data_IF_902432276744
#
_entry.id   IF_902432276744
#
_cell.length_a   1.000
_cell.length_b   1.000
_cell.length_c   1.000
_cell.angle_alpha   90.00
_cell.angle_beta   90.00
_cell.angle_gamma   90.00
#
_symmetry.space_group_name_H-M   'P 1'
#
loop_
_entity.id
_entity.type
_entity.pdbx_description
1 polymer ?
#
# COMPACT_ATOMS: atom_id res chain seq x y z
N UNK A 1 -11.04 13.20 -5.36
CA UNK A 1 -10.14 14.18 -6.77
C UNK A 1 -8.25 13.68 -6.37
N UNK A 2 -7.81 13.54 -4.89
CA UNK A 2 -6.41 13.70 -4.61
C UNK A 2 -6.05 11.95 -5.39
N UNK A 3 -6.73 11.18 -4.69
CA UNK A 3 -6.30 9.50 -5.33
C UNK A 3 -5.49 9.42 -6.85
N UNK A 4 -6.36 10.54 -7.56
CA UNK A 4 -6.03 10.39 -9.16
C UNK A 4 -4.12 10.82 -9.42
N UNK A 5 -3.77 12.06 -8.14
CA UNK A 5 -2.50 12.62 -8.65
C UNK A 5 -1.45 11.49 -8.26
N UNK A 6 -1.43 11.13 -7.30
CA UNK A 6 -0.82 9.51 -6.69
C UNK A 6 -0.59 8.44 -7.89
N UNK A 7 -1.55 7.76 -8.38
CA UNK A 7 -1.66 6.80 -9.47
C UNK A 7 -1.02 7.12 -10.57
N UNK A 8 -1.62 8.37 -11.26
CA UNK A 8 -0.78 9.41 -12.35
C UNK A 8 1.00 9.20 -12.02
N UNK A 9 1.08 10.09 -10.79
CA UNK A 9 2.22 9.81 -10.69
C UNK A 9 3.58 8.31 -10.48
N UNK A 10 2.47 7.64 -10.20
CA UNK A 10 3.57 6.02 -10.14
C UNK A 10 3.45 5.82 -11.56
N UNK A 11 2.50 5.53 -12.23
CA UNK A 11 2.53 5.51 -13.98
C UNK A 11 3.96 5.99 -14.63
N UNK A 12 3.48 7.25 -14.10
CA UNK A 12 4.24 8.45 -14.78
C UNK A 12 6.22 7.49 -14.42
N UNK A 13 5.69 8.04 -13.52
CA UNK A 13 7.63 7.68 -13.13
C UNK A 13 7.43 6.24 -13.48
N UNK A 14 7.09 5.05 -13.35
CA UNK A 14 7.57 3.87 -13.57
C UNK A 14 7.79 3.67 -14.92
N UNK A 15 6.75 4.25 -15.82
CA UNK A 15 7.26 4.56 -17.40
C UNK A 15 8.40 5.29 -17.89
N UNK A 16 8.65 6.43 -17.45
CA UNK A 16 9.91 7.37 -17.60
C UNK A 16 10.93 6.12 -16.95
N UNK A 17 11.30 5.96 -15.99
CA UNK A 17 12.37 4.73 -15.49
C UNK A 17 12.48 3.13 -16.77
N UNK A 18 11.19 3.08 -17.24
CA UNK A 18 11.43 1.98 -18.18
C UNK A 18 12.44 2.47 -19.59
N UNK A 19 11.78 3.74 -20.15
CA UNK A 19 12.27 4.55 -21.30
C UNK A 19 13.87 4.53 -21.27
N UNK A 20 14.08 5.06 -19.66
CA UNK A 20 15.12 6.06 -19.77
C UNK A 20 16.48 4.23 -19.28
N UNK A 21 15.91 3.34 -19.06
CA UNK A 21 16.67 2.24 -18.91
C UNK A 21 16.92 1.35 -20.20
N UNK A 22 15.88 1.12 -20.88
CA UNK A 22 16.25 1.09 -22.22
C UNK A 22 16.67 1.83 -23.12
N UNK A 23 16.58 3.17 -23.43
CA UNK A 23 17.88 4.03 -23.74
C UNK A 23 19.01 3.81 -23.44
N UNK A 24 19.00 3.44 -22.04
CA UNK A 24 20.32 3.52 -21.63
C UNK A 24 20.53 2.08 -22.37
N UNK A 25 20.48 0.91 -21.93
CA UNK A 25 21.36 -0.29 -22.63
C UNK A 25 21.41 -0.41 -24.15
N UNK A 26 20.28 0.25 -24.92
CA UNK A 26 20.59 0.13 -26.62
C UNK A 26 22.13 1.28 -26.06
N UNK A 27 21.92 2.54 -25.97
CA UNK A 27 23.09 3.22 -26.30
C UNK A 27 24.23 2.15 -25.69
N UNK A 28 24.01 1.45 -24.14
CA UNK A 28 25.68 0.57 -23.92
C UNK A 28 25.68 -0.45 -25.13
N UNK A 29 24.46 -1.41 -25.37
CA UNK A 29 24.79 -2.13 -26.45
C UNK A 29 25.54 -1.92 -28.08
N UNK A 30 24.95 -0.48 -28.46
CA UNK A 30 25.52 -0.25 -29.54
C UNK A 30 27.41 0.32 -29.58
N UNK A 31 27.39 0.92 -28.29
CA UNK A 31 28.93 1.28 -27.79
C UNK A 31 29.48 -0.03 -28.18
N UNK A 32 28.65 -0.95 -27.19
CA UNK A 32 30.20 -2.34 -26.77
C UNK A 32 30.07 -3.28 -28.49
N UNK A 33 29.33 -3.24 -29.19
CA UNK A 33 29.56 -3.93 -30.50
C UNK A 33 30.12 -2.85 -31.56
N UNK A 34 30.13 -1.82 -31.47
CA UNK A 34 31.26 -0.91 -32.16
C UNK A 34 32.70 -1.08 -31.74
N UNK A 35 33.00 -1.37 -30.59
CA UNK A 35 34.22 -1.41 -29.69
C UNK A 35 34.72 -3.02 -30.28
N UNK A 36 33.88 -3.93 -30.17
CA UNK A 36 34.13 -5.58 -30.40
C UNK A 36 34.51 -4.92 -31.76
N UNK A 37 33.98 -4.64 -33.47
CA UNK A 37 33.86 -4.88 -34.47
C UNK A 37 35.26 -4.29 -35.02
N UNK A 38 35.96 -2.87 -33.96
CA UNK A 38 36.58 -2.55 -34.35
C UNK A 38 37.71 -3.06 -34.01
N UNK A 39 37.78 -3.74 -32.89
CA UNK A 39 38.86 -4.79 -31.86
C UNK A 39 39.36 -6.08 -33.26
N UNK A 40 38.14 -6.55 -33.60
CA UNK A 40 38.34 -7.63 -34.82
C UNK A 40 38.99 -6.90 -36.25
N UNK A 41 38.75 -5.65 -36.72
CA UNK A 41 38.62 -5.48 -37.97
C UNK A 41 39.98 -4.74 -37.95
N UNK A 42 40.47 -3.89 -37.08
CA UNK A 42 41.62 -2.61 -36.83
C UNK A 42 42.87 -3.24 -35.73
N UNK A 43 42.62 -4.41 -34.61
CA UNK A 43 43.21 -4.36 -33.42
C UNK A 43 42.76 -3.59 -32.48
N UNK A 44 43.84 -3.97 -31.51
CA UNK A 44 43.42 -3.67 -29.97
C UNK A 44 43.44 -1.67 -29.83
N UNK A 45 44.66 -1.68 -30.50
CA UNK A 45 44.81 -0.05 -30.46
C UNK A 45 43.86 1.21 -31.05
N UNK A 46 43.27 0.69 -31.76
CA UNK A 46 42.31 1.17 -32.67
C UNK A 46 41.08 1.01 -31.65
N UNK A 47 40.36 -0.17 -31.27
CA UNK A 47 39.04 0.15 -30.16
C UNK A 47 39.80 0.91 -29.22
N UNK A 48 40.44 0.80 -28.86
CA UNK A 48 40.78 1.88 -27.30
C UNK A 48 40.72 3.47 -27.75
N UNK A 49 41.14 3.76 -29.17
CA UNK A 49 41.03 5.28 -29.33
C UNK A 49 39.26 5.80 -29.68
N UNK A 50 38.37 4.29 -29.83
CA UNK A 50 36.88 4.46 -30.11
C UNK A 50 36.54 4.61 -28.59
N UNK A 51 36.74 3.53 -27.92
CA UNK A 51 36.78 3.81 -26.44
C UNK A 51 36.72 5.43 -26.12
N UNK A 52 37.68 6.24 -26.24
CA UNK A 52 37.96 7.20 -25.62
C UNK A 52 37.25 8.15 -26.60
N UNK A 53 36.56 8.05 -27.68
CA UNK A 53 35.80 9.10 -28.17
C UNK A 53 34.67 8.57 -28.23
N UNK A 54 34.05 7.14 -27.45
CA UNK A 54 32.88 7.16 -26.80
C UNK A 54 32.44 7.36 -25.53
N UNK A 55 33.31 7.85 -24.75
CA UNK A 55 33.41 7.82 -23.56
C UNK A 55 31.96 8.75 -22.80
N UNK A 56 31.57 9.43 -24.16
CA UNK A 56 30.71 10.85 -23.57
C UNK A 56 29.12 9.95 -23.99
N UNK A 57 29.27 8.93 -24.97
CA UNK A 57 27.95 7.85 -25.14
C UNK A 57 27.66 6.72 -23.44
N UNK A 58 28.86 7.04 -23.20
CA UNK A 58 29.11 5.98 -21.90
C UNK A 58 28.27 6.92 -21.15
N UNK A 59 28.87 7.80 -20.67
CA UNK A 59 28.18 8.73 -19.77
C UNK A 59 27.22 9.24 -19.97
N UNK A 60 26.42 9.11 -21.12
CA UNK A 60 25.15 9.73 -21.22
C UNK A 60 24.37 8.34 -20.79
N UNK A 61 24.37 7.46 -20.89
CA UNK A 61 23.99 6.09 -20.55
C UNK A 61 24.35 5.56 -19.43
N UNK A 62 25.14 6.29 -18.78
CA UNK A 62 25.15 5.87 -17.24
C UNK A 62 24.26 6.87 -16.67
N UNK A 63 24.22 7.90 -16.54
CA UNK A 63 23.22 9.05 -16.45
C UNK A 63 21.68 8.41 -17.02
N UNK A 64 21.32 8.27 -17.67
CA UNK A 64 19.87 7.58 -18.02
C UNK A 64 19.89 6.55 -17.19
N UNK A 65 20.84 5.62 -16.85
CA UNK A 65 20.50 4.87 -15.67
C UNK A 65 20.55 5.41 -14.46
N UNK A 66 21.28 6.15 -13.92
CA UNK A 66 21.06 6.53 -12.32
C UNK A 66 19.43 7.69 -12.75
N UNK A 67 19.52 8.12 -13.60
CA UNK A 67 18.03 8.73 -13.89
C UNK A 67 16.74 7.96 -14.04
N UNK A 68 16.59 6.66 -14.48
CA UNK A 68 15.99 5.69 -14.26
C UNK A 68 16.10 4.87 -13.01
N UNK A 69 16.87 5.03 -11.88
CA UNK A 69 16.57 4.43 -10.86
C UNK A 69 16.01 5.41 -9.58
N UNK A 70 16.18 7.04 -10.41
CA UNK A 70 15.69 7.80 -9.80
C UNK A 70 14.12 7.74 -9.67
N UNK A 71 13.71 7.73 -10.78
CA UNK A 71 12.28 8.01 -11.23
C UNK A 71 11.59 6.78 -10.44
N UNK A 72 12.19 5.21 -10.75
CA UNK A 72 11.95 3.97 -10.27
C UNK A 72 11.52 4.43 -8.50
N UNK A 73 12.83 4.95 -7.85
CA UNK A 73 12.00 4.95 -6.39
C UNK A 73 10.91 6.03 -6.18
N UNK A 74 10.65 7.59 -7.06
CA UNK A 74 10.04 8.12 -7.32
C UNK A 74 8.34 7.40 -7.18
N UNK A 75 8.68 5.99 -8.49
CA UNK A 75 7.32 5.53 -8.51
C UNK A 75 6.84 4.63 -7.12
N UNK A 76 8.12 4.23 -6.38
CA UNK A 76 7.99 3.48 -5.22
C UNK A 76 7.26 4.21 -4.06
N UNK A 77 7.75 5.77 -3.97
CA UNK A 77 6.90 6.41 -3.24
C UNK A 77 5.91 7.08 -3.12
N UNK A 78 5.36 6.85 -4.36
CA UNK A 78 3.97 7.13 -4.70
C UNK A 78 3.15 5.79 -5.09
N UNK A 79 3.55 4.64 -4.77
CA UNK A 79 3.04 3.34 -4.37
C UNK A 79 2.77 3.60 -3.08
N UNK A 80 4.04 3.70 -2.03
CA UNK A 80 3.92 4.33 -0.90
C UNK A 80 2.68 4.56 -0.34
N UNK A 81 3.14 6.17 -1.31
CA UNK A 81 1.91 7.13 -0.65
C UNK A 81 0.04 6.33 -0.64
N UNK A 82 0.12 5.92 -1.95
CA UNK A 82 -1.29 5.49 -1.78
C UNK A 82 -1.66 4.00 -1.28
N UNK A 83 -1.04 3.52 -0.79
CA UNK A 83 -1.02 1.83 0.38
C UNK A 83 -1.35 3.01 1.46
N UNK A 84 -0.33 3.87 1.99
CA UNK A 84 0.26 3.96 2.89
C UNK A 84 -0.86 5.48 3.95
N UNK A 85 -0.99 6.05 2.88
CA UNK A 85 -1.88 7.14 3.09
C UNK A 85 -2.98 7.48 2.38
N UNK A 86 -3.66 6.43 2.06
CA UNK A 86 -4.96 5.83 1.71
C UNK A 86 -6.27 6.19 2.27
N UNK A 87 -7.30 6.64 1.80
CA UNK A 87 -8.59 6.70 2.57
C UNK A 87 -8.56 6.46 4.28
N UNK A 88 -9.36 6.89 5.43
CA UNK A 88 -9.30 6.99 6.41
C UNK A 88 -10.48 5.97 6.09
N UNK A 89 -9.87 4.50 6.18
CA UNK A 89 -10.70 3.77 6.29
C UNK A 89 -11.18 2.95 7.73
N UNK A 90 -10.25 3.54 8.27
CA UNK A 90 -10.19 3.38 10.57
C UNK A 90 -11.36 4.14 11.10
N UNK A 91 -11.69 3.71 11.77
CA UNK A 91 -12.27 5.33 12.69
C UNK A 91 -11.43 5.43 13.58
N UNK A 92 -11.21 6.94 13.70
CA UNK A 92 -10.34 7.60 14.57
C UNK A 92 -10.33 6.88 16.10
N UNK A 93 -9.49 6.91 16.98
CA UNK A 93 -9.25 6.06 18.70
C UNK A 93 -9.78 7.27 19.39
N UNK A 94 -8.98 8.67 18.69
CA UNK A 94 -9.67 9.56 19.94
C UNK A 94 -10.73 10.68 19.79
N UNK A 95 -12.03 9.80 20.09
CA UNK A 95 -13.25 10.11 19.74
C UNK A 95 -13.15 11.68 20.41
N UNK A 96 -12.28 12.65 21.20
CA UNK A 96 -12.78 13.92 22.13
C UNK A 96 -12.75 14.66 21.25
N UNK A 97 -11.79 14.80 20.05
CA UNK A 97 -11.43 16.16 18.65
C UNK A 97 -12.30 15.51 17.87
N UNK A 98 -12.79 14.65 17.23
CA UNK A 98 -13.81 14.23 16.49
C UNK A 98 -15.36 14.93 16.26
N UNK A 99 -15.45 15.93 15.27
CA UNK A 99 -16.81 15.98 14.86
C UNK A 99 -17.79 14.77 14.78
N UNK A 100 -19.20 14.56 15.25
CA UNK A 100 -19.77 13.14 14.96
C UNK A 100 -19.52 12.98 13.61
N UNK A 101 -20.08 13.53 12.78
CA UNK A 101 -20.17 13.33 10.99
C UNK A 101 -18.47 12.33 10.56
N UNK A 102 -17.36 12.30 11.39
CA UNK A 102 -16.56 11.66 11.18
C UNK A 102 -15.93 10.21 11.84
N UNK A 103 -17.29 10.11 12.81
CA UNK A 103 -17.52 9.18 13.71
C UNK A 103 -18.11 7.72 12.20
N UNK A 104 -18.86 8.06 11.40
CA UNK A 104 -19.81 7.31 10.57
C UNK A 104 -18.98 7.15 8.87
N UNK A 105 -17.98 8.17 8.78
CA UNK A 105 -17.42 8.20 7.51
C UNK A 105 -16.38 7.05 7.00
N UNK A 106 -15.88 6.62 8.12
CA UNK A 106 -15.17 5.63 7.68
C UNK A 106 -15.87 3.80 7.21
N UNK A 107 -15.79 3.44 6.25
CA UNK A 107 -16.13 2.02 6.11
C UNK A 107 -16.05 0.88 7.50
N UNK A 108 -14.69 0.76 7.89
CA UNK A 108 -14.65 0.33 9.47
C UNK A 108 -15.83 0.41 10.01
N UNK A 109 -16.10 1.77 10.59
CA UNK A 109 -16.64 2.35 11.29
C UNK A 109 -18.12 1.78 11.30
N UNK A 110 -18.65 2.12 9.93
CA UNK A 110 -19.96 1.97 9.75
C UNK A 110 -19.71 0.17 10.02
N UNK A 111 -19.27 -1.12 9.42
CA UNK A 111 -19.55 -2.61 9.64
C UNK A 111 -19.32 -2.57 11.30
N UNK A 112 -18.95 -1.84 11.62
CA UNK A 112 -18.94 -1.53 13.62
C UNK A 112 -19.95 -1.03 13.80
N UNK A 113 -20.53 -0.44 13.48
CA UNK A 113 -22.68 0.06 13.64
C UNK A 113 -22.85 -1.18 13.51
N UNK A 114 -22.81 -1.62 12.43
CA UNK A 114 -24.17 -2.72 11.84
C UNK A 114 -23.61 -4.26 12.87
N UNK A 115 -22.74 -4.26 12.73
CA UNK A 115 -22.03 -5.71 13.89
C UNK A 115 -22.82 -5.57 15.20
N UNK A 116 -22.60 -3.89 15.72
CA UNK A 116 -23.06 -3.91 16.74
C UNK A 116 -24.87 -3.74 17.03
N UNK A 117 -25.36 -3.02 16.20
CA UNK A 117 -26.90 -3.26 16.03
C UNK A 117 -27.41 -4.75 15.95
N UNK A 118 -26.60 -5.51 14.73
CA UNK A 118 -26.93 -6.92 14.60
C UNK A 118 -27.17 -7.66 16.05
N UNK A 119 -25.68 -7.64 17.01
CA UNK A 119 -25.47 -8.24 18.55
C UNK A 119 -26.64 -7.54 19.22
N UNK A 120 -26.62 -6.28 19.36
CA UNK A 120 -28.34 -5.87 19.93
C UNK A 120 -29.61 -6.11 19.59
N UNK A 121 -29.47 -6.72 18.21
CA UNK A 121 -30.91 -6.96 18.19
C UNK A 121 -31.43 -8.69 18.36
N UNK A 122 -29.80 -9.39 18.61
CA UNK A 122 -29.95 -10.86 19.03
C UNK A 122 -29.94 -10.77 20.49
N UNK A 123 -29.08 -9.63 20.66
CA UNK A 123 -28.82 -10.25 22.76
C UNK A 123 -29.85 -9.01 23.46
N UNK A 124 -30.56 -8.28 22.96
CA UNK A 124 -31.43 -7.49 23.45
C UNK A 124 -30.79 -6.64 24.39
N UNK A 125 -32.00 -5.74 25.33
CA UNK A 125 -31.22 -5.10 26.22
C UNK A 125 -29.77 -5.47 26.94
N UNK A 126 -28.61 -4.09 26.93
CA UNK A 126 -27.31 -4.80 27.77
C UNK A 126 -27.59 -5.32 29.21
N UNK A 127 -27.45 -6.23 29.57
CA UNK A 127 -26.99 -6.33 30.94
C UNK A 127 -26.07 -6.01 31.16
N UNK A 128 -26.22 -4.69 32.36
CA UNK A 128 -24.68 -4.40 33.01
C UNK A 128 -24.88 -4.80 34.43
N UNK A 129 -24.25 -6.17 34.19
CA UNK A 129 -24.26 -6.69 35.93
C UNK A 129 -23.43 -5.63 36.56
N UNK A 130 -24.15 -4.89 37.79
CA UNK A 130 -23.77 -3.60 38.81
C UNK A 130 -22.03 -4.20 39.07
N UNK A 131 -21.35 -3.29 38.61
CA UNK A 131 -19.89 -3.34 39.71
C UNK A 131 -20.30 -3.52 40.94
N UNK A 132 -20.68 -4.78 41.98
CA UNK A 132 -20.34 -5.20 43.01
C UNK A 132 -18.44 -5.61 43.38
N UNK A 133 -18.10 -4.41 42.84
CA UNK A 133 -16.44 -4.71 43.63
C UNK A 133 -15.33 -5.39 42.24
N UNK A 134 -14.75 -4.79 42.25
CA UNK A 134 -13.10 -5.14 41.18
C UNK A 134 -13.44 -6.45 40.56
N UNK A 135 -13.92 -7.43 40.15
CA UNK A 135 -13.63 -9.08 39.65
C UNK A 135 -13.74 -9.17 38.24
N UNK A 136 -15.23 -8.66 37.82
CA UNK A 136 -15.51 -9.07 36.44
C UNK A 136 -16.64 -8.40 35.72
N UNK A 137 -16.80 -7.62 34.62
CA UNK A 137 -17.20 -6.49 34.52
C UNK A 137 -18.35 -7.12 33.39
N UNK A 138 -18.78 -8.66 33.32
CA UNK A 138 -19.31 -8.94 32.44
C UNK A 138 -20.29 -10.33 33.05
N UNK A 139 -21.46 -10.25 32.48
CA UNK A 139 -22.42 -11.19 32.65
C UNK A 139 -21.84 -12.51 32.27
N UNK A 140 -21.36 -13.64 32.02
CA UNK A 140 -21.23 -15.30 32.06
C UNK A 140 -22.40 -15.73 31.54
N UNK A 141 -23.40 -15.23 32.18
CA UNK A 141 -24.69 -16.12 32.32
C UNK A 141 -25.45 -15.93 31.02
N UNK A 142 -24.81 -15.46 30.11
CA UNK A 142 -25.58 -15.38 28.40
C UNK A 142 -24.99 -16.79 27.74
N UNK A 143 -25.80 -17.23 26.99
CA UNK A 143 -25.26 -18.77 26.02
C UNK A 143 -24.73 -18.35 25.03
N UNK A 144 -24.47 -17.39 24.51
CA UNK A 144 -23.76 -16.97 23.15
C UNK A 144 -22.45 -15.90 23.73
N UNK A 145 -21.39 -16.27 22.82
CA UNK A 145 -20.42 -15.75 23.01
C UNK A 145 -20.44 -14.08 22.30
N UNK A 146 -21.00 -14.23 21.76
CA UNK A 146 -21.45 -12.62 21.08
C UNK A 146 -22.22 -12.07 21.96
N UNK A 147 -22.98 -12.45 22.62
CA UNK A 147 -23.88 -11.08 24.11
C UNK A 147 -23.09 -11.12 24.77
N UNK A 148 -22.15 -12.05 25.22
CA UNK A 148 -21.00 -11.55 26.17
C UNK A 148 -20.36 -11.04 25.86
N UNK A 149 -19.99 -10.82 24.74
CA UNK A 149 -19.23 -9.85 24.10
C UNK A 149 -19.92 -8.21 23.79
N UNK A 150 -20.86 -8.41 23.74
CA UNK A 150 -21.50 -7.15 23.39
C UNK A 150 -21.87 -6.54 25.10
N UNK A 151 -22.03 -7.13 26.00
CA UNK A 151 -22.23 -6.45 27.39
C UNK A 151 -21.21 -5.94 27.47
N UNK A 152 -19.77 -7.03 27.29
CA UNK A 152 -18.53 -6.26 27.76
C UNK A 152 -18.24 -4.98 27.35
N UNK A 153 -18.67 -4.98 25.75
CA UNK A 153 -18.60 -3.64 24.66
C UNK A 153 -19.27 -2.36 25.15
N UNK A 154 -20.18 -3.16 26.02
CA UNK A 154 -21.47 -1.61 26.04
C UNK A 154 -20.94 -1.01 27.74
N UNK A 155 -20.46 -2.13 28.35
CA UNK A 155 -20.41 -1.81 29.82
C UNK A 155 -18.97 -0.95 29.84
N UNK A 156 -18.03 -1.17 29.32
CA UNK A 156 -16.82 -0.70 29.12
C UNK A 156 -16.61 0.50 28.84
N UNK A 157 -17.23 1.32 27.24
CA UNK A 157 -17.18 2.23 27.12
C UNK A 157 -18.18 3.30 28.04
N UNK A 158 -19.31 2.74 28.79
CA UNK A 158 -20.04 3.71 29.41
C UNK A 158 -19.18 3.48 30.95
N UNK A 159 -17.88 3.30 31.19
CA UNK A 159 -17.02 3.58 32.53
C UNK A 159 -15.75 4.01 31.66
N UNK A 160 -15.23 3.68 31.27
CA UNK A 160 -14.07 4.85 30.55
C UNK A 160 -13.87 5.69 29.60
N UNK A 161 -15.04 5.96 28.78
CA UNK A 161 -14.68 7.19 27.74
C UNK A 161 -15.72 7.72 28.09
N UNK A 162 -17.33 7.64 28.95
CA UNK A 162 -18.07 8.81 29.27
C UNK A 162 -18.49 8.72 30.83
N UNK A 163 -18.24 9.59 31.17
CA UNK A 163 -18.70 9.74 32.81
C UNK A 163 -20.14 10.80 32.21
N UNK A 164 -20.89 9.26 32.04
CA UNK A 164 -22.62 9.85 31.09
C UNK A 164 -23.58 10.08 33.09
N UNK A 165 -24.04 11.02 33.54
CA UNK A 165 -25.04 11.00 34.06
C UNK A 165 -25.87 10.49 34.00
N UNK A 166 -26.50 10.86 32.29
CA UNK A 166 -28.19 10.39 32.29
C UNK A 166 -27.77 9.30 30.67
N UNK A 167 -28.78 8.37 30.95
CA UNK A 167 -29.56 7.37 30.76
C UNK A 167 -29.32 7.08 28.67
N UNK A 168 -28.96 7.99 28.44
CA UNK A 168 -28.98 8.05 27.10
C UNK A 168 -27.75 8.85 26.41
N UNK A 169 -26.71 7.66 27.13
CA UNK A 169 -25.36 7.59 25.75
C UNK A 169 -25.21 6.25 25.15
N UNK A 170 -24.89 6.86 24.06
CA UNK A 170 -24.96 6.05 22.82
C UNK A 170 -23.22 5.72 23.08
N UNK A 171 -23.30 3.80 23.15
CA UNK A 171 -21.97 3.15 23.37
C UNK A 171 -21.72 3.82 21.70
N UNK A 172 -20.49 4.29 21.97
CA UNK A 172 -20.19 4.61 20.38
C UNK A 172 -19.70 3.25 19.54
N UNK A 173 -20.41 2.83 18.45
CA UNK A 173 -20.67 0.47 18.36
C UNK A 173 -19.33 0.63 17.39
N UNK A 174 -18.72 2.04 16.59
CA UNK A 174 -17.69 1.91 15.37
C UNK A 174 -16.69 1.23 15.35
N UNK A 175 -16.15 0.22 16.85
CA UNK A 175 -15.05 -0.59 16.86
C UNK A 175 -15.75 -2.27 17.10
N UNK A 176 -16.60 -2.29 17.31
CA UNK A 176 -17.25 -3.78 17.84
C UNK A 176 -16.92 -4.75 16.44
N UNK A 177 -16.33 -5.86 17.30
CA UNK A 177 -16.14 -6.86 16.30
C UNK A 177 -14.59 -7.25 15.61
N UNK A 178 -13.81 -6.17 15.87
CA UNK A 178 -12.22 -6.43 15.52
C UNK A 178 -11.20 -5.85 16.01
N UNK A 179 -11.56 -4.59 16.95
CA UNK A 179 -10.40 -3.33 17.74
C UNK A 179 -9.87 -5.12 18.39
N UNK A 180 -8.80 -5.00 18.11
CA UNK A 180 -7.79 -5.65 19.41
C UNK A 180 -7.25 -5.22 20.58
N UNK A 181 -7.90 -3.79 21.06
CA UNK A 181 -7.42 -3.07 22.47
C UNK A 181 -8.48 -3.24 23.60
N UNK A 182 -9.72 -3.64 23.10
CA UNK A 182 -10.71 -3.98 24.20
C UNK A 182 -10.15 -5.21 24.94
N UNK A 183 -9.30 -5.78 24.60
CA UNK A 183 -8.81 -7.84 24.48
C UNK A 183 -7.59 -7.04 25.86
N UNK A 184 -6.63 -6.69 25.61
CA UNK A 184 -5.18 -7.05 26.38
C UNK A 184 -5.21 -6.19 27.67
N UNK A 185 -6.14 -4.91 28.01
CA UNK A 185 -6.47 -4.52 29.40
C UNK A 185 -6.91 -5.20 29.93
N UNK A 186 -7.75 -6.66 29.82
CA UNK A 186 -8.46 -7.10 30.30
C UNK A 186 -7.21 -8.47 30.84
N UNK A 187 -6.16 -8.55 31.68
CA UNK A 187 -5.47 -9.56 31.77
C UNK A 187 -5.56 -11.42 31.57
N UNK A 188 -6.99 -11.21 31.91
CA UNK A 188 -7.00 -13.03 31.19
C UNK A 188 -8.77 -12.55 30.40
N UNK A 189 -8.68 -13.16 29.43
CA UNK A 189 -9.73 -13.02 28.36
C UNK A 189 -11.25 -13.41 29.07
N UNK A 190 -12.07 -12.04 29.03
CA UNK A 190 -13.55 -12.17 29.46
C UNK A 190 -13.90 -13.56 29.26
N UNK A 191 -13.83 -14.57 28.27
CA UNK A 191 -14.67 -15.90 27.89
C UNK A 191 -13.52 -16.44 28.79
N UNK A 192 -12.16 -16.59 28.72
CA UNK A 192 -10.97 -17.37 28.48
C UNK A 192 -11.09 -18.35 29.71
N UNK A 193 -11.65 -18.60 31.30
CA UNK A 193 -11.28 -19.44 32.02
C UNK A 193 -12.55 -20.54 31.37
N UNK A 194 -13.77 -19.88 30.96
CA UNK A 194 -14.46 -21.14 30.24
C UNK A 194 -14.38 -21.73 29.21
N UNK A 195 -14.62 -20.89 27.87
CA UNK A 195 -14.23 -21.34 26.34
C UNK A 195 -12.96 -21.97 26.38
N UNK A 196 -12.00 -21.42 27.09
CA UNK A 196 -10.62 -21.96 26.47
C UNK A 196 -10.09 -22.03 25.04
N UNK A 197 -10.72 -20.79 24.43
CA UNK A 197 -10.46 -20.19 23.08
C UNK A 197 -9.16 -19.27 23.67
N UNK A 198 -8.44 -18.93 22.12
CA UNK A 198 -7.20 -17.98 22.28
C UNK A 198 -8.16 -16.67 21.70
N UNK A 199 -7.66 -15.62 21.75
CA UNK A 199 -7.91 -14.66 21.56
C UNK A 199 -8.47 -14.23 20.27
N UNK A 200 -7.60 -14.62 19.25
CA UNK A 200 -7.85 -14.43 17.98
C UNK A 200 -9.76 -15.67 17.59
N UNK A 201 -9.40 -16.65 18.52
CA UNK A 201 -10.47 -17.61 18.15
C UNK A 201 -11.88 -16.72 18.34
N UNK A 202 -11.84 -16.09 19.57
CA UNK A 202 -12.91 -15.15 20.44
C UNK A 202 -13.20 -13.83 19.14
N UNK A 203 -12.26 -13.36 19.41
CA UNK A 203 -12.30 -12.31 17.70
C UNK A 203 -13.23 -12.82 16.94
N UNK A 204 -12.55 -13.71 16.17
CA UNK A 204 -13.03 -14.52 15.03
C UNK A 204 -15.00 -15.19 15.10
N UNK A 205 -15.10 -15.82 16.24
CA UNK A 205 -16.26 -16.34 16.72
C UNK A 205 -17.59 -15.09 17.16
N UNK A 206 -16.80 -13.62 17.45
CA UNK A 206 -18.07 -12.93 17.92
C UNK A 206 -18.08 -12.12 16.18
N UNK A 207 -16.92 -11.79 15.45
CA UNK A 207 -17.48 -11.78 14.13
C UNK A 207 -18.51 -12.51 13.40
N UNK A 208 -17.84 -13.69 13.61
CA UNK A 208 -18.63 -14.81 12.91
C UNK A 208 -20.44 -14.79 13.43
N UNK A 209 -20.66 -14.85 14.58
CA UNK A 209 -21.52 -14.92 15.04
C UNK A 209 -23.02 -13.54 14.86
N UNK A 210 -21.69 -12.46 14.75
CA UNK A 210 -22.35 -11.08 14.26
C UNK A 210 -22.64 -11.30 13.17
N UNK A 211 -21.41 -11.49 12.23
CA UNK A 211 -22.39 -11.40 10.42
C UNK A 211 -24.04 -12.18 10.89
N UNK A 212 -23.70 -13.71 11.18
CA UNK A 212 -25.23 -14.60 11.05
C UNK A 212 -26.42 -13.94 11.58
N UNK A 213 -26.63 -12.97 12.66
CA UNK A 213 -27.23 -12.28 12.91
C UNK A 213 -27.63 -11.08 12.15
N UNK A 214 -26.45 -10.30 11.16
CA UNK A 214 -26.62 -9.27 10.43
C UNK A 214 -27.47 -9.50 9.40
N UNK A 215 -26.77 -10.63 8.50
CA UNK A 215 -27.52 -11.85 7.25
C UNK A 215 -28.69 -12.38 8.35
N UNK A 216 -28.86 -12.28 9.27
CA UNK A 216 -30.14 -13.62 9.27
C UNK A 216 -30.09 -15.22 8.69
N UNK A 217 -29.21 -15.52 9.10
CA UNK A 217 -28.72 -17.02 8.52
C UNK A 217 -29.15 -17.72 9.57
N UNK A 218 -29.92 -17.77 10.81
CA UNK A 218 -30.80 -18.04 11.95
C UNK A 218 -31.81 -18.00 11.58
N UNK A 219 -32.61 -17.05 11.33
CA UNK A 219 -34.16 -17.01 10.47
C UNK A 219 -34.25 -17.82 9.25
N UNK A 220 -33.09 -17.85 8.27
CA UNK A 220 -33.31 -18.98 7.38
C UNK A 220 -33.13 -20.20 7.55
N UNK A 221 -32.17 -20.36 8.33
CA UNK A 221 -31.85 -21.93 8.77
C UNK A 221 -33.06 -22.70 9.24
N UNK A 222 -33.81 -21.77 10.20
CA UNK A 222 -35.27 -22.18 10.63
C UNK A 222 -36.30 -22.33 9.58
N UNK A 223 -36.44 -21.47 8.94
CA UNK A 223 -36.76 -21.29 7.70
C UNK A 223 -37.11 -22.32 6.62
N UNK A 224 -35.41 -22.91 6.55
CA UNK A 224 -34.82 -24.01 5.64
C UNK A 224 -35.67 -25.00 6.61
N UNK A 225 -35.09 -25.26 7.82
CA UNK A 225 -35.30 -26.42 8.55
C UNK A 225 -37.03 -27.18 8.64
N UNK A 226 -37.57 -25.74 8.69
CA UNK A 226 -39.59 -26.49 8.78
C UNK A 226 -39.97 -26.40 7.04
N UNK A 227 -39.46 -25.89 5.98
CA UNK A 227 -39.86 -26.01 4.93
C UNK A 227 -39.50 -27.08 3.92
N UNK A 228 -38.06 -27.63 5.05
CA UNK A 228 -37.42 -28.92 4.26
C UNK A 228 -37.37 -29.94 5.35
N UNK A 229 -38.40 -30.30 5.91
CA UNK A 229 -38.23 -30.66 7.21
C UNK A 229 -39.38 -32.37 6.47
N UNK A 230 -39.09 -33.71 7.25
CA UNK A 230 -39.86 -34.65 6.65
C UNK A 230 -41.08 -34.90 6.06
N UNK A 231 -41.95 -33.64 7.34
CA UNK A 231 -43.28 -33.90 7.14
C UNK A 231 -44.17 -32.95 6.08
N UNK A 232 -43.21 -32.51 4.50
CA UNK A 232 -43.90 -31.81 4.15
C UNK A 232 -44.19 -32.98 2.55
N UNK A 233 -45.12 -33.78 2.25
CA UNK A 233 -44.88 -34.59 1.46
C UNK A 233 -45.41 -34.91 0.36
N UNK A 234 -43.55 -34.59 -0.61
CA UNK A 234 -44.22 -34.44 -1.75
C UNK A 234 -44.74 -33.54 -2.65
N UNK A 235 -45.22 -32.68 -2.48
CA UNK A 235 -46.32 -31.43 -3.03
C UNK A 235 -45.70 -30.39 -3.64
N UNK A 236 -46.04 -30.27 -4.82
CA UNK A 236 -45.14 -28.86 -5.55
C UNK A 236 -45.03 -27.45 -4.86
N UNK A 237 -45.73 -27.93 -4.21
CA UNK A 237 -45.96 -26.63 -3.66
C UNK A 237 -45.14 -26.57 -2.31
N UNK A 238 -44.98 -27.82 -1.85
CA UNK A 238 -43.72 -27.88 -0.84
C UNK A 238 -42.76 -28.31 -1.18
N UNK A 239 -42.04 -28.78 -1.94
CA UNK A 239 -40.75 -28.61 -2.78
C UNK A 239 -40.86 -27.19 -3.83
N UNK A 240 -41.38 -26.64 -3.80
CA UNK A 240 -41.46 -24.61 -4.23
C UNK A 240 -40.66 -24.19 -2.99
N UNK A 241 -41.47 -24.67 -1.98
CA UNK A 241 -41.36 -23.50 -0.54
C UNK A 241 -39.83 -24.05 0.34
N UNK A 242 -39.16 -25.04 0.11
CA UNK A 242 -38.25 -25.66 0.20
C UNK A 242 -36.97 -25.07 -0.51
N UNK A 243 -37.12 -25.25 -1.82
CA UNK A 243 -36.25 -24.62 -2.88
C UNK A 243 -36.39 -22.67 -2.78
N UNK A 244 -37.16 -22.14 -2.49
CA UNK A 244 -37.02 -21.01 -1.62
C UNK A 244 -36.17 -20.63 -0.27
N UNK A 245 -36.61 -21.48 0.80
CA UNK A 245 -36.22 -21.46 1.94
C UNK A 245 -34.40 -21.84 1.81
N UNK A 246 -34.03 -22.78 1.53
CA UNK A 246 -32.45 -22.89 0.65
C UNK A 246 -32.27 -21.85 0.05
N UNK A 247 -32.77 -21.53 -0.84
CA UNK A 247 -31.91 -20.32 -1.94
C UNK A 247 -32.03 -19.10 -0.63
N UNK A 248 -32.66 -18.43 -0.14
CA UNK A 248 -32.35 -17.98 1.54
C UNK A 248 -31.14 -18.04 2.26
N UNK A 249 -31.20 -19.59 2.72
CA UNK A 249 -30.39 -19.92 3.74
C UNK A 249 -28.79 -19.20 2.50
N UNK A 250 -28.57 -19.92 1.42
CA UNK A 250 -27.55 -19.51 0.53
C UNK A 250 -26.92 -18.25 0.11
N UNK A 251 -28.00 -17.45 0.46
CA UNK A 251 -27.71 -15.88 0.03
C UNK A 251 -27.22 -15.10 1.60
N UNK A 252 -28.00 -16.00 2.82
CA UNK A 252 -27.43 -15.74 4.05
C UNK A 252 -26.15 -15.58 4.07
N UNK A 253 -25.72 -17.08 3.97
CA UNK A 253 -24.57 -17.64 3.89
C UNK A 253 -23.51 -17.18 3.44
N UNK A 254 -23.69 -16.11 1.72
CA UNK A 254 -23.32 -15.61 1.50
C UNK A 254 -22.78 -14.33 1.97
N UNK A 255 -23.97 -13.33 2.38
CA UNK A 255 -23.40 -12.32 3.09
C UNK A 255 -22.69 -12.43 4.13
N UNK A 256 -22.69 -13.36 4.76
CA UNK A 256 -21.61 -13.93 6.44
C UNK A 256 -20.07 -13.62 5.99
N UNK A 257 -20.37 -14.53 4.53
CA UNK A 257 -18.67 -14.86 4.30
C UNK A 257 -18.31 -13.38 3.97
N UNK A 258 -19.21 -12.84 3.37
CA UNK A 258 -18.65 -11.24 2.87
C UNK A 258 -18.00 -10.50 4.03
N UNK A 259 -19.20 -10.19 5.04
CA UNK A 259 -18.81 -9.33 6.09
C UNK A 259 -18.38 -9.67 7.47
N UNK A 260 -17.75 -11.40 7.37
CA UNK A 260 -16.44 -11.68 7.83
C UNK A 260 -15.09 -11.34 7.38
N UNK A 261 -15.20 -11.40 6.10
CA UNK A 261 -13.56 -10.85 5.61
C UNK A 261 -13.51 -9.77 5.58
N UNK A 262 -14.84 -8.85 5.76
CA UNK A 262 -14.56 -7.30 5.82
C UNK A 262 -14.06 -7.13 7.05
N UNK A 263 -14.84 -7.82 7.89
CA UNK A 263 -14.36 -7.49 9.44
C UNK A 263 -12.64 -7.72 9.65
N UNK A 264 -12.72 -8.93 9.12
CA UNK A 264 -11.02 -9.50 9.41
C UNK A 264 -10.26 -8.52 8.48
N UNK A 265 -10.29 -7.73 7.21
CA UNK A 265 -9.99 -6.69 6.18
C UNK A 265 -9.38 -5.53 7.67
N UNK A 266 -10.72 -4.73 8.34
CA UNK A 266 -10.97 -4.09 9.00
C UNK A 266 -9.65 -4.39 10.22
N UNK A 267 -9.63 -5.27 11.22
CA UNK A 267 -8.90 -5.97 12.06
C UNK A 267 -7.16 -5.79 11.60
N UNK A 268 -7.01 -6.00 9.91
CA UNK A 268 -5.68 -5.83 9.77
C UNK A 268 -5.11 -4.84 9.56
N UNK A 269 -5.93 -3.94 8.95
CA UNK A 269 -5.84 -2.43 8.51
C UNK A 269 -6.07 -1.49 9.66
N UNK A 270 -6.38 -1.66 10.64
CA UNK A 270 -6.69 -0.68 11.80
C UNK A 270 -6.14 -1.54 12.72
N UNK A 271 -5.09 -1.88 12.92
CA UNK A 271 -4.23 -2.02 13.84
C UNK A 271 -3.42 -0.42 13.94
N UNK A 272 -3.04 -0.46 15.48
CA UNK A 272 -2.72 1.00 15.96
C UNK A 272 -1.43 0.89 16.91
N UNK A 273 -1.08 1.85 16.48
CA UNK A 273 0.71 1.81 17.77
C UNK A 273 0.58 3.09 18.19
N UNK A 274 1.14 3.01 19.45
CA UNK A 274 1.40 4.67 20.20
C UNK A 274 3.19 4.83 19.33
N UNK A 275 2.72 5.86 18.96
CA UNK A 275 3.73 7.05 18.60
C UNK A 275 3.70 8.79 19.36
N UNK A 276 4.95 8.73 19.58
CA UNK A 276 5.05 10.18 20.49
C UNK A 276 3.96 10.53 21.93
N UNK A 277 3.05 9.52 22.13
CA UNK A 277 2.37 9.41 22.95
C UNK A 277 0.66 9.69 22.51
N UNK A 278 0.66 9.24 21.27
CA UNK A 278 -0.57 9.42 20.60
C UNK A 278 -0.86 8.14 19.64
N UNK A 279 -1.95 7.59 19.74
CA UNK A 279 -2.28 6.56 19.09
C UNK A 279 -2.39 6.80 17.70
N UNK A 280 -2.04 6.13 16.80
CA UNK A 280 -2.03 6.28 15.28
C UNK A 280 -2.67 4.95 14.63
N UNK A 281 -2.88 5.10 13.41
CA UNK A 281 -2.80 3.96 12.47
C UNK A 281 -1.71 3.42 12.24
N UNK A 282 -1.14 1.80 12.94
CA UNK A 282 0.18 1.18 11.98
C UNK A 282 0.65 1.63 11.01
N UNK A 283 -0.46 1.20 9.71
CA UNK A 283 0.08 2.15 9.01
C UNK A 283 0.54 3.23 8.31
N UNK A 284 0.04 4.31 9.38
CA UNK A 284 0.27 5.76 9.25
C UNK A 284 2.43 5.93 9.80
N UNK A 285 2.55 4.93 10.79
CA UNK A 285 3.60 4.86 11.17
C UNK A 285 4.62 4.33 10.62
N UNK A 286 4.18 3.30 10.10
CA UNK A 286 5.25 2.90 8.79
C UNK A 286 5.29 3.64 7.82
N UNK A 287 4.30 3.95 7.19
CA UNK A 287 4.34 5.37 6.50
C UNK A 287 4.99 6.05 6.54
N UNK A 288 5.20 6.78 7.69
CA UNK A 288 5.95 8.04 7.94
C UNK A 288 8.04 6.90 7.83
N UNK A 289 7.82 6.23 8.42
CA UNK A 289 9.37 5.57 8.88
C UNK A 289 10.14 5.17 7.34
N UNK A 290 8.89 4.25 6.26
CA UNK A 290 9.45 4.37 4.94
C UNK A 290 9.57 5.31 4.09
N UNK A 291 8.82 6.67 4.65
CA UNK A 291 8.80 7.63 3.56
C UNK A 291 10.05 8.42 3.86
N UNK A 292 10.51 8.44 5.35
CA UNK A 292 11.71 8.60 5.50
C UNK A 292 12.88 7.77 5.25
N UNK A 293 12.96 6.60 4.93
CA UNK A 293 13.69 5.37 4.11
C UNK A 293 14.04 6.16 2.78
N UNK A 294 13.25 6.29 2.31
CA UNK A 294 12.96 6.49 0.62
C UNK A 294 13.51 7.56 0.14
N UNK A 295 13.44 8.67 1.39
CA UNK A 295 13.75 10.14 1.03
C UNK A 295 15.36 9.98 1.66
N UNK A 296 15.91 9.62 2.10
CA UNK A 296 17.29 9.30 2.39
C UNK A 296 17.70 8.80 1.29
N UNK A 297 17.43 7.09 0.56
CA UNK A 297 17.91 6.82 -0.64
C UNK A 297 17.76 8.06 -1.71
N UNK A 298 16.83 8.58 -1.79
CA UNK A 298 16.70 9.60 -3.07
C UNK A 298 17.39 10.20 -3.16
N UNK A 299 18.32 10.91 -1.67
CA UNK A 299 19.32 11.83 -1.75
C UNK A 299 20.62 11.21 -2.28
N UNK A 300 20.97 9.84 -1.42
CA UNK A 300 22.10 9.46 -1.76
C UNK A 300 21.67 9.47 -3.39
N UNK A 301 21.11 8.73 -4.07
CA UNK A 301 20.75 8.61 -5.20
C UNK A 301 21.37 9.87 -6.43
N UNK A 302 20.64 11.20 -5.70
CA UNK A 302 21.22 12.51 -6.27
C UNK A 302 22.29 12.32 -6.11
N UNK A 303 23.02 12.83 -5.02
CA UNK A 303 24.41 13.04 -4.76
C UNK A 303 25.30 11.76 -5.36
N UNK A 304 25.04 10.70 -5.79
CA UNK A 304 25.99 10.11 -6.71
C UNK A 304 25.67 10.23 -8.46
N UNK A 305 24.53 10.63 -8.27
CA UNK A 305 24.21 11.24 -9.83
C UNK A 305 24.91 12.19 -10.59
N UNK A 306 24.97 13.41 -9.20
CA UNK A 306 25.60 14.40 -9.62
C UNK A 306 26.94 14.30 -9.25
N UNK A 307 27.72 13.80 -8.83
CA UNK A 307 28.93 13.17 -8.54
C UNK A 307 29.94 12.30 -10.12
N UNK A 308 28.56 11.96 -10.60
CA UNK A 308 28.98 11.06 -11.59
C UNK A 308 29.14 12.32 -12.73
N UNK A 309 27.95 12.67 -13.01
CA UNK A 309 27.36 13.82 -13.71
C UNK A 309 28.65 14.90 -14.13
N UNK A 310 29.29 15.62 -12.48
CA UNK A 310 30.65 16.25 -13.09
C UNK A 310 31.82 15.60 -13.46
N UNK A 311 31.99 13.95 -12.89
CA UNK A 311 33.05 13.09 -13.34
C UNK A 311 33.16 13.19 -14.17
N UNK A 312 32.32 13.09 -14.99
CA UNK A 312 32.38 12.61 -16.58
C UNK A 312 32.44 14.35 -17.43
N UNK A 313 31.52 15.12 -17.14
CA UNK A 313 32.05 16.57 -17.79
C UNK A 313 33.67 16.79 -17.39
N UNK A 314 33.90 16.60 -16.26
CA UNK A 314 35.28 16.93 -16.11
C UNK A 314 36.49 16.14 -16.94
N UNK A 315 35.95 14.78 -17.05
CA UNK A 315 36.79 13.71 -18.58
C UNK A 315 36.67 14.08 -19.40
N UNK A 316 35.56 14.88 -19.90
CA UNK A 316 34.70 14.68 -21.26
C UNK A 316 35.57 16.41 -21.79
N UNK A 317 35.82 17.22 -20.75
CA UNK A 317 36.28 18.72 -20.91
C UNK A 317 37.96 18.47 -20.97
N UNK A 318 38.36 17.49 -20.06
CA UNK A 318 39.91 17.14 -20.02
C UNK A 318 40.81 16.34 -21.93
N UNK A 319 39.56 15.56 -22.36
CA UNK A 319 39.66 14.85 -23.53
C UNK A 319 39.28 16.23 -25.01
N UNK A 320 38.57 16.53 -24.67
CA UNK A 320 38.24 18.24 -25.91
C UNK A 320 39.44 18.87 -25.38
N UNK A 321 40.01 19.39 -24.51
CA UNK A 321 41.88 19.99 -24.49
C UNK A 321 42.57 19.18 -25.01
N UNK A 322 42.72 18.12 -25.14
CA UNK A 322 43.58 16.67 -25.59
C UNK A 322 43.64 16.92 -26.86
N UNK A 323 42.41 16.94 -27.45
CA UNK A 323 42.48 16.98 -29.01
C UNK A 323 42.31 18.25 -29.58
N UNK A 324 42.02 19.47 -29.09
CA UNK A 324 42.73 21.20 -29.41
C UNK A 324 43.67 20.79 -29.62
N UNK A 325 44.61 20.87 -28.73
CA UNK A 325 46.02 20.76 -28.88
C UNK A 325 46.59 20.21 -30.26
N UNK A 326 45.93 18.93 -29.84
CA UNK A 326 46.58 18.11 -31.05
C UNK A 326 46.52 18.76 -32.50
N UNK A 327 45.35 19.03 -32.66
CA UNK A 327 45.10 19.59 -34.28
C UNK A 327 45.80 21.12 -34.77
N UNK A 328 46.31 21.83 -33.42
CA UNK A 328 46.78 22.99 -33.66
C UNK A 328 48.11 22.90 -34.12
N UNK A 329 48.86 22.07 -33.17
CA UNK A 329 50.40 21.80 -33.19
C UNK A 329 50.76 21.21 -34.87
N UNK A 330 49.62 20.70 -35.71
CA UNK A 330 49.53 20.10 -36.86
C UNK A 330 49.79 21.08 -38.08
N UNK A 331 48.67 22.28 -38.04
CA UNK A 331 48.05 23.21 -38.67
C UNK A 331 49.10 24.62 -38.85
N UNK A 332 49.64 24.74 -37.69
CA UNK A 332 50.48 26.41 -37.76
C UNK A 332 49.83 27.37 -38.23
N UNK A 333 48.52 27.59 -37.92
CA UNK A 333 47.94 28.65 -38.44
C UNK A 333 45.91 28.58 -37.98
N UNK A 334 45.75 29.37 -36.83
CA UNK A 334 44.24 29.82 -36.24
C UNK A 334 43.85 30.56 -37.09
N UNK A 335 42.60 29.99 -37.83
CA UNK A 335 41.53 31.09 -38.54
C UNK A 335 40.40 30.53 -38.14
N UNK A 336 39.28 31.37 -37.34
CA UNK A 336 38.39 31.15 -36.89
C UNK A 336 36.75 30.90 -37.83
N UNK A 337 37.55 31.86 -39.07
CA UNK A 337 36.40 31.45 -40.21
C UNK A 337 35.96 30.49 -40.80
N UNK A 338 36.78 28.71 -40.46
CA UNK A 338 36.51 27.74 -41.31
C UNK A 338 35.49 27.04 -40.57
N UNK A 339 34.79 27.23 -39.75
CA UNK A 339 33.58 26.74 -38.38
C UNK A 339 32.36 27.03 -39.57
N UNK A 340 31.47 27.74 -40.42
CA UNK A 340 30.98 28.25 -41.09
C UNK A 340 30.54 26.85 -42.16
N UNK A 341 31.03 26.13 -42.45
CA UNK A 341 30.91 25.28 -43.51
C UNK A 341 29.81 23.94 -42.88
N UNK A 342 28.61 23.70 -43.55
CA UNK A 342 28.14 22.70 -42.47
C UNK A 342 28.86 20.78 -42.71
N UNK A 343 29.57 21.04 -43.32
CA UNK A 343 30.71 19.95 -43.47
C UNK A 343 31.37 19.80 -41.34
N UNK A 344 31.64 20.88 -40.95
CA UNK A 344 32.34 20.94 -39.78
C UNK A 344 31.08 20.47 -38.60
N UNK A 345 29.72 20.79 -38.89
CA UNK A 345 28.68 19.99 -38.25
C UNK A 345 28.51 18.82 -38.09
N UNK A 346 28.78 18.43 -39.34
CA UNK A 346 29.32 16.75 -39.26
C UNK A 346 30.45 15.98 -39.06
N UNK A 347 31.43 16.56 -38.91
CA UNK A 347 32.48 16.51 -38.10
C UNK A 347 32.13 16.73 -37.01
N UNK A 348 31.32 17.49 -36.37
CA UNK A 348 30.72 17.29 -34.64
C UNK A 348 30.02 16.31 -34.58
N UNK A 349 28.85 15.83 -35.85
CA UNK A 349 28.13 14.37 -35.31
C UNK A 349 29.26 13.44 -35.29
N UNK A 350 30.99 13.32 -35.84
CA UNK A 350 31.34 12.35 -36.30
C UNK A 350 32.26 12.23 -34.82
N UNK A 351 32.38 13.40 -34.13
CA UNK A 351 33.24 13.38 -32.62
C UNK A 351 32.13 12.45 -31.97
N UNK A 352 31.34 12.12 -32.38
CA UNK A 352 30.07 11.47 -31.15
C UNK A 352 30.35 10.06 -31.86
N UNK A 353 31.38 10.04 -33.16
CA UNK A 353 31.33 8.50 -33.78
C UNK A 353 29.94 7.96 -34.31
N UNK A 354 29.33 8.89 -34.84
CA UNK A 354 28.10 8.89 -36.15
C UNK A 354 28.63 8.03 -37.11
N UNK A 355 29.34 8.52 -38.00
CA UNK A 355 30.15 8.01 -39.22
C UNK A 355 31.77 7.51 -39.05
N UNK A 356 31.40 6.32 -39.36
CA UNK A 356 33.02 5.18 -39.08
C UNK A 356 34.02 5.23 -40.71
N UNK A 357 33.96 5.85 -41.59
CA UNK A 357 33.97 5.42 -43.26
C UNK A 357 34.61 6.63 -43.98
N UNK A 358 34.11 7.71 -43.85
CA UNK A 358 34.27 8.98 -44.87
C UNK A 358 35.55 9.76 -45.05
N UNK A 359 36.74 9.61 -44.87
CA UNK A 359 37.59 10.46 -45.33
C UNK A 359 39.18 8.87 -45.84
N UNK A 360 39.12 8.91 -46.96
CA UNK A 360 40.34 8.42 -47.94
C UNK A 360 41.71 8.62 -47.74
N UNK A 361 42.47 7.51 -46.72
CA UNK A 361 43.61 8.75 -46.82
C UNK A 361 44.36 9.64 -47.99
#
# INVERSE_FOLDING_TARGET
FEKNTYLIGFVKSGLFATISSLVATLLSFVGSTRIANQYVARGPIHAFHIIKRSFLVVGIAEFLLYYAFYQFMMSIQYFASMNYFGPHICPLRQIHDAPSLWLNSSACAQLGGDLFDAARGTCGAMQLAIFSGFGRPCSTSRATVLCAAYDCYGAYHNIVFFKCPTNNCSVPPFWFGWDPLFFPLVPRGWLGPRLNMTLEEQTLRVTMEASEAMCGKRAASELMASSCGATHPSSAEGNAACAQARAAYFKAGDCVGDKEDDALKCRKVCQWALEDGKWQPLKVVLGKHLQGLLEVVLWVIRVLTLGRAISTLLFVLRNARAFCCTSCYRSGRWSWDRWRSPIDLLRFVDFWGAFDDCFPN
#
